data_IF_635141900855
#
_entry.id   IF_635141900855
#
_cell.length_a   1.000
_cell.length_b   1.000
_cell.length_c   1.000
_cell.angle_alpha   90.00
_cell.angle_beta   90.00
_cell.angle_gamma   90.00
#
_symmetry.space_group_name_H-M   'P 1'
#
loop_
_entity.id
_entity.type
_entity.pdbx_description
1 polymer ?
#
# COMPACT_ATOMS: atom_id res chain seq x y z
N UNK A 1 -4.58 1.89 -27.36
CA UNK A 1 -4.87 3.48 -28.09
C UNK A 1 -4.02 3.75 -26.64
N UNK A 2 -5.56 4.19 -25.91
CA UNK A 2 -4.75 5.12 -24.60
C UNK A 2 -3.63 4.65 -23.51
N UNK A 3 -4.16 3.24 -23.23
CA UNK A 3 -2.93 2.34 -22.05
C UNK A 3 -1.70 3.01 -22.92
N UNK A 4 -1.12 2.79 -24.16
CA UNK A 4 0.42 3.30 -24.89
C UNK A 4 0.60 4.61 -24.41
N UNK A 5 -0.65 5.55 -24.71
CA UNK A 5 -0.23 6.73 -24.57
C UNK A 5 0.42 7.03 -23.02
N UNK A 6 -0.43 6.73 -22.08
CA UNK A 6 -0.12 6.71 -20.52
C UNK A 6 1.24 6.55 -20.26
N UNK A 7 1.30 4.96 -21.02
CA UNK A 7 2.75 4.46 -20.69
C UNK A 7 3.77 5.25 -21.11
N UNK A 8 3.69 6.40 -22.57
CA UNK A 8 4.55 6.63 -23.22
C UNK A 8 5.14 7.95 -22.49
N UNK A 9 3.53 9.11 -21.51
CA UNK A 9 4.09 9.80 -20.78
C UNK A 9 4.65 9.23 -20.23
N UNK A 10 4.19 8.59 -19.04
CA UNK A 10 5.59 7.98 -18.10
C UNK A 10 6.58 7.41 -17.86
N UNK A 11 7.25 6.85 -19.44
CA UNK A 11 8.16 6.64 -19.99
C UNK A 11 9.32 7.99 -20.50
N UNK A 12 9.02 8.70 -20.81
CA UNK A 12 9.42 10.11 -20.93
C UNK A 12 10.66 9.51 -19.78
N UNK A 13 11.84 10.06 -20.14
CA UNK A 13 13.39 10.15 -19.61
C UNK A 13 13.08 11.08 -18.40
N UNK A 14 12.53 12.57 -18.47
CA UNK A 14 12.37 13.27 -16.85
C UNK A 14 10.97 12.97 -16.30
N UNK A 15 10.06 12.28 -16.83
CA UNK A 15 8.94 12.00 -16.18
C UNK A 15 9.35 10.88 -15.40
N UNK A 16 9.76 9.53 -16.25
CA UNK A 16 10.39 8.64 -15.48
C UNK A 16 11.23 9.19 -13.71
N UNK A 17 12.11 9.81 -14.10
CA UNK A 17 13.53 10.47 -13.32
C UNK A 17 12.37 11.16 -11.83
N UNK A 18 11.23 11.78 -12.17
CA UNK A 18 10.71 12.19 -11.49
C UNK A 18 9.75 11.26 -10.68
N UNK A 19 9.40 10.32 -11.37
CA UNK A 19 8.40 9.44 -10.47
C UNK A 19 9.46 8.46 -10.09
N UNK A 20 10.71 8.30 -10.40
CA UNK A 20 11.97 7.20 -9.45
C UNK A 20 12.09 8.18 -8.50
N UNK A 21 12.28 9.85 -8.36
CA UNK A 21 12.58 10.73 -7.42
C UNK A 21 11.60 10.37 -6.09
N UNK A 22 10.16 10.62 -6.66
CA UNK A 22 9.12 10.09 -5.84
C UNK A 22 9.19 9.15 -4.84
N UNK A 23 9.01 8.13 -5.39
CA UNK A 23 9.24 6.53 -5.05
C UNK A 23 10.55 6.63 -3.52
N UNK A 24 11.66 7.20 -4.07
CA UNK A 24 12.85 7.01 -3.22
C UNK A 24 12.15 8.03 -2.42
N UNK A 25 11.77 9.48 -2.42
CA UNK A 25 10.66 9.93 -0.95
C UNK A 25 10.08 9.17 0.00
N UNK A 26 9.51 8.38 -0.78
CA UNK A 26 8.55 7.19 -0.28
C UNK A 26 9.19 6.52 0.61
N UNK A 27 10.15 5.98 0.30
CA UNK A 27 10.70 4.89 0.88
C UNK A 27 11.92 5.68 2.34
N UNK A 28 12.05 6.71 2.41
CA UNK A 28 12.51 7.15 3.76
C UNK A 28 11.70 7.38 4.96
N UNK A 29 10.54 7.57 4.59
CA UNK A 29 9.22 7.17 5.49
C UNK A 29 10.17 5.90 6.87
N UNK A 30 10.68 5.96 8.05
CA UNK A 30 10.94 4.81 8.54
C UNK A 30 9.77 4.66 9.32
N UNK A 31 8.31 5.33 9.33
CA UNK A 31 7.29 5.13 10.15
C UNK A 31 6.08 4.07 9.39
N UNK A 32 6.30 4.52 8.47
CA UNK A 32 5.60 3.48 7.25
C UNK A 32 6.08 3.23 6.29
N UNK A 33 6.73 1.52 6.31
CA UNK A 33 7.15 0.77 5.66
C UNK A 33 6.61 0.15 4.46
N UNK A 34 6.27 0.97 3.32
CA UNK A 34 5.75 0.03 2.07
C UNK A 34 6.18 -1.01 1.63
N UNK A 35 5.76 -1.98 1.57
CA UNK A 35 6.72 -3.38 0.89
C UNK A 35 6.06 -3.98 -0.41
N UNK A 36 5.35 -3.38 -1.02
CA UNK A 36 4.58 -3.00 -2.35
C UNK A 36 5.55 -2.06 -3.42
N UNK A 37 6.47 -1.84 -2.55
CA UNK A 37 6.96 -0.40 -3.41
C UNK A 37 7.80 -1.09 -4.97
N UNK A 38 7.21 -0.98 -6.33
CA UNK A 38 8.17 -0.99 -7.40
C UNK A 38 9.69 -1.07 -7.39
N UNK A 39 10.11 -2.60 -7.54
CA UNK A 39 11.44 -2.67 -7.77
C UNK A 39 11.65 -2.89 -9.08
N UNK A 40 13.41 -2.63 -9.46
CA UNK A 40 13.32 -3.35 -10.75
C UNK A 40 13.68 -5.04 -10.52
N UNK A 41 12.97 -5.54 -11.92
CA UNK A 41 12.91 -6.65 -11.94
C UNK A 41 14.38 -7.72 -12.12
N UNK A 42 15.26 -8.29 -11.41
CA UNK A 42 16.35 -8.85 -11.62
C UNK A 42 16.72 -10.07 -12.67
N UNK A 43 15.05 -10.26 -13.53
CA UNK A 43 14.92 -11.03 -14.79
C UNK A 43 14.30 -10.71 -15.55
N UNK A 44 14.60 -11.03 -17.19
CA UNK A 44 14.26 -10.14 -18.45
C UNK A 44 12.52 -10.99 -18.24
N UNK A 45 12.45 -12.18 -17.47
CA UNK A 45 11.12 -12.69 -17.63
C UNK A 45 10.25 -12.35 -16.00
N UNK A 46 9.19 -12.21 -16.45
CA UNK A 46 7.47 -11.79 -15.24
C UNK A 46 7.86 -13.11 -14.28
N UNK A 47 8.67 -12.63 -13.48
CA UNK A 47 8.78 -12.80 -12.34
C UNK A 47 7.67 -12.45 -10.86
N UNK A 48 6.38 -12.46 -12.05
CA UNK A 48 5.00 -11.62 -10.86
C UNK A 48 4.42 -13.06 -9.76
N UNK A 49 5.10 -13.72 -9.29
CA UNK A 49 4.75 -14.71 -8.65
C UNK A 49 5.71 -15.03 -7.54
N UNK A 50 6.74 -14.67 -7.99
CA UNK A 50 8.33 -14.96 -6.71
C UNK A 50 8.31 -13.42 -6.57
N UNK A 51 8.17 -12.58 -7.15
CA UNK A 51 7.63 -11.06 -6.39
C UNK A 51 6.91 -11.02 -5.45
N UNK A 52 5.48 -11.59 -5.55
CA UNK A 52 4.22 -11.68 -4.66
C UNK A 52 5.02 -12.91 -3.51
N UNK A 53 5.49 -13.58 -3.75
CA UNK A 53 6.02 -14.51 -2.87
C UNK A 53 6.53 -14.05 -1.59
N UNK A 54 7.52 -13.44 -2.30
CA UNK A 54 9.00 -12.86 -1.62
C UNK A 54 8.48 -11.20 -0.61
N UNK A 55 7.39 -10.54 -1.24
CA UNK A 55 6.66 -9.22 -0.12
C UNK A 55 5.73 -10.20 0.76
N UNK A 56 5.41 -11.37 0.66
CA UNK A 56 4.89 -11.91 2.01
C UNK A 56 5.56 -12.20 2.77
N UNK A 57 6.58 -12.92 2.11
CA UNK A 57 7.80 -13.37 3.36
C UNK A 57 8.19 -12.09 3.90
N UNK A 58 7.92 -11.09 3.40
CA UNK A 58 8.80 -9.64 3.43
C UNK A 58 8.04 -9.01 4.62
N UNK A 59 6.27 -9.15 4.78
CA UNK A 59 5.70 -8.88 5.45
C UNK A 59 5.81 -9.48 6.76
N UNK A 60 5.37 -10.36 6.49
CA UNK A 60 5.68 -11.69 7.86
C UNK A 60 6.74 -11.79 8.42
N UNK A 61 8.21 -11.67 8.16
CA UNK A 61 9.03 -11.44 8.84
C UNK A 61 9.20 -10.12 9.33
N UNK A 62 8.44 -9.25 8.71
CA UNK A 62 8.72 -7.73 9.50
C UNK A 62 7.45 -7.46 10.59
N UNK A 63 6.56 -8.46 10.60
CA UNK A 63 5.43 -8.52 11.19
C UNK A 63 5.89 -9.28 12.44
N UNK A 64 6.81 -10.10 12.41
CA UNK A 64 7.35 -11.06 13.59
C UNK A 64 8.41 -10.57 14.52
N UNK A 65 9.16 -9.67 13.50
CA UNK A 65 10.36 -8.54 14.34
C UNK A 65 9.38 -7.60 14.93
N UNK A 66 8.36 -6.92 14.72
CA UNK A 66 7.85 -5.58 15.25
C UNK A 66 6.84 -6.28 16.50
N UNK A 67 6.66 -7.23 16.43
CA UNK A 67 5.83 -8.20 17.30
C UNK A 67 6.42 -8.25 19.05
N UNK A 68 7.75 -8.18 18.41
CA UNK A 68 9.01 -8.31 19.78
C UNK A 68 8.93 -6.77 20.10
N UNK A 69 8.63 -5.79 19.83
CA UNK A 69 8.62 -4.32 20.17
C UNK A 69 7.31 -3.83 20.30
N UNK A 70 5.87 -4.22 20.01
CA UNK A 70 5.34 -3.57 20.18
C UNK A 70 3.83 -4.41 20.53
N UNK A 71 3.25 -4.13 21.33
CA UNK A 71 2.45 -4.84 22.31
C UNK A 71 0.50 -4.91 21.74
N UNK A 72 -0.19 -4.32 20.55
CA UNK A 72 -0.95 -4.12 19.53
C UNK A 72 -0.74 -4.09 18.49
N UNK A 73 -1.55 -5.03 17.64
CA UNK A 73 -1.48 -4.85 16.71
C UNK A 73 -3.33 -4.37 15.82
N UNK A 74 -3.26 -3.05 14.78
CA UNK A 74 -4.22 -3.21 14.12
C UNK A 74 -4.21 -3.35 12.94
N UNK A 75 -5.00 -3.98 12.21
CA UNK A 75 -5.15 -4.50 11.07
C UNK A 75 -6.48 -4.03 9.98
N UNK A 76 -6.21 -3.37 8.64
CA UNK A 76 -7.35 -3.16 7.93
C UNK A 76 -6.87 -2.87 6.39
N UNK A 77 -7.84 -2.84 6.10
CA UNK A 77 -7.54 -2.72 4.40
C UNK A 77 -8.52 -1.62 3.85
N UNK A 78 -8.53 -1.23 2.30
CA UNK A 78 -8.85 0.02 1.89
C UNK A 78 -9.84 -1.04 0.79
N UNK A 79 -11.44 -0.31 1.19
CA UNK A 79 -12.56 -0.92 0.39
C UNK A 79 -12.42 -0.31 -1.16
N UNK A 80 -12.13 -1.25 -2.05
CA UNK A 80 -12.51 -1.30 -3.21
C UNK A 80 -11.39 0.27 -3.80
N UNK A 81 -9.92 -0.27 -3.64
CA UNK A 81 -9.21 0.41 -3.77
C UNK A 81 -8.64 1.50 -4.95
N UNK A 82 -9.14 0.16 -6.18
CA UNK A 82 -9.00 0.67 -7.06
C UNK A 82 -10.03 1.53 -7.83
N UNK A 83 -11.31 1.10 -7.58
CA UNK A 83 -12.60 1.60 -8.06
C UNK A 83 -12.85 3.20 -7.41
N UNK A 84 -12.44 3.14 -6.09
CA UNK A 84 -12.51 4.45 -5.36
C UNK A 84 -11.47 5.61 -5.62
N UNK A 85 -10.42 5.38 -6.35
CA UNK A 85 -9.71 6.14 -5.75
C UNK A 85 -10.06 7.41 -6.75
N UNK A 86 -9.85 8.38 -6.61
CA UNK A 86 -10.18 9.95 -6.84
C UNK A 86 -8.87 9.92 -8.33
N UNK A 87 -8.80 10.39 -9.29
CA UNK A 87 -8.08 10.34 -9.78
C UNK A 87 -7.30 12.01 -10.15
N UNK A 88 -8.01 12.97 -9.55
CA UNK A 88 -6.94 13.92 -9.39
C UNK A 88 -5.89 13.72 -8.33
N UNK A 89 -6.45 12.88 -7.63
CA UNK A 89 -5.10 12.60 -6.18
C UNK A 89 -3.89 12.23 -6.89
N UNK A 90 -3.80 10.87 -8.31
CA UNK A 90 -2.35 11.23 -9.06
C UNK A 90 -2.17 12.57 -8.73
N UNK A 91 -2.54 13.39 -9.76
CA UNK A 91 -1.86 14.96 -9.96
C UNK A 91 -1.15 15.35 -8.63
N UNK A 92 -1.91 15.13 -7.04
CA UNK A 92 -1.99 15.73 -6.05
C UNK A 92 -0.58 15.05 -5.32
N UNK A 93 0.11 13.37 -5.61
CA UNK A 93 0.45 12.78 -5.12
C UNK A 93 2.24 13.19 -5.92
N UNK A 94 2.27 13.38 -7.45
CA UNK A 94 3.39 13.68 -8.57
C UNK A 94 4.10 15.23 -8.00
N UNK A 95 2.63 16.33 -7.91
CA UNK A 95 2.56 17.96 -8.01
C UNK A 95 2.46 18.92 -5.98
N UNK A 96 2.03 18.15 -6.03
CA UNK A 96 1.55 18.66 -4.65
C UNK A 96 0.04 19.08 -4.90
N UNK A 97 -0.85 18.85 -3.93
CA UNK A 97 -2.21 19.50 -4.10
C UNK A 97 -2.47 20.86 -4.16
N UNK A 98 -1.61 21.57 -4.20
CA UNK A 98 -1.45 23.13 -3.95
C UNK A 98 -1.50 23.89 -5.72
N UNK A 99 -0.01 22.76 -5.67
CA UNK A 99 0.56 23.13 -7.40
C UNK A 99 -0.03 22.57 -8.46
N UNK A 100 -1.16 21.35 -8.17
CA UNK A 100 -2.10 20.56 -9.07
C UNK A 100 -3.38 21.38 -9.29
N UNK A 101 -3.72 21.78 -8.33
CA UNK A 101 -5.32 22.73 -8.42
C UNK A 101 -4.60 24.34 -9.08
N UNK A 102 -3.60 24.82 -8.93
CA UNK A 102 -3.39 26.65 -9.21
C UNK A 102 -2.76 26.24 -10.84
N UNK A 103 -2.28 25.06 -11.39
CA UNK A 103 -1.74 24.52 -12.66
C UNK A 103 -2.42 24.08 -13.68
N UNK A 104 -4.00 24.12 -14.11
CA UNK A 104 -4.93 23.13 -14.12
C UNK A 104 -4.83 22.73 -15.93
N UNK A 105 -3.64 22.96 -16.53
CA UNK A 105 -3.50 22.41 -18.32
C UNK A 105 -2.26 21.30 -17.96
N UNK A 106 -2.13 20.73 -19.08
CA UNK A 106 -1.47 19.64 -19.12
C UNK A 106 0.18 19.92 -19.32
N UNK A 107 0.32 20.43 -18.57
CA UNK A 107 1.86 21.16 -18.77
C UNK A 107 2.76 20.04 -17.23
N UNK A 108 1.92 19.73 -16.35
CA UNK A 108 2.13 19.00 -15.35
C UNK A 108 1.95 17.78 -15.84
N UNK A 109 3.08 16.82 -15.14
CA UNK A 109 3.25 15.48 -15.16
C UNK A 109 1.64 14.79 -14.71
N UNK A 110 2.14 15.17 -13.51
CA UNK A 110 0.65 14.64 -13.24
C UNK A 110 -0.96 14.71 -13.77
N UNK A 111 -1.22 16.05 -13.98
CA UNK A 111 -2.02 16.36 -15.02
C UNK A 111 -2.76 15.66 -16.01
N UNK A 112 -1.42 15.45 -16.71
CA UNK A 112 -0.88 14.76 -17.83
C UNK A 112 -1.77 13.47 -17.58
N UNK A 113 -1.17 12.56 -16.65
CA UNK A 113 -1.62 11.32 -15.84
C UNK A 113 -2.44 11.43 -15.98
N UNK A 114 -3.25 12.04 -14.86
CA UNK A 114 -4.87 11.82 -14.63
C UNK A 114 -5.36 12.23 -15.85
N UNK A 115 -5.66 13.23 -17.20
CA UNK A 115 -6.23 13.24 -17.78
C UNK A 115 -6.12 12.26 -18.64
N UNK A 116 -5.06 11.37 -18.96
CA UNK A 116 -4.64 10.11 -20.18
C UNK A 116 -5.67 9.19 -18.66
N UNK A 117 -6.02 8.93 -18.05
CA UNK A 117 -6.66 7.97 -17.07
C UNK A 117 -8.47 8.42 -17.03
N UNK A 118 -8.84 9.40 -16.92
CA UNK A 118 -10.27 9.82 -17.56
C UNK A 118 -10.40 9.52 -18.97
N UNK A 119 -9.29 9.83 -19.65
CA UNK A 119 -10.12 9.69 -21.13
C UNK A 119 -10.25 7.96 -21.10
N UNK A 120 -9.56 7.19 -20.56
CA UNK A 120 -9.52 5.85 -20.78
C UNK A 120 -10.94 5.47 -19.95
N UNK A 121 -11.66 6.44 -19.43
CA UNK A 121 -13.23 6.01 -18.61
C UNK A 121 -13.95 6.98 -18.58
N UNK A 122 -14.25 7.60 -20.26
CA UNK A 122 -15.00 8.48 -20.48
C UNK A 122 -15.23 9.84 -19.95
N UNK A 123 -14.41 10.15 -18.86
CA UNK A 123 -14.16 11.23 -18.45
C UNK A 123 -14.23 11.52 -16.12
N UNK A 124 -14.73 10.01 -16.62
CA UNK A 124 -15.11 9.96 -14.84
C UNK A 124 -13.88 10.07 -14.07
N UNK A 125 -13.38 10.66 -13.07
CA UNK A 125 -12.64 10.87 -11.89
C UNK A 125 -12.51 10.27 -10.67
N UNK A 126 -13.40 9.08 -10.97
CA UNK A 126 -13.41 7.94 -9.70
C UNK A 126 -13.14 6.77 -10.57
N UNK A 127 -12.30 6.13 -9.33
CA UNK A 127 -11.47 5.18 -9.90
C UNK A 127 -10.46 5.16 -10.93
N UNK A 128 -9.73 3.94 -11.05
CA UNK A 128 -8.64 3.63 -11.72
C UNK A 128 -9.21 1.73 -12.62
N UNK A 129 -8.73 1.77 -13.50
CA UNK A 129 -8.67 0.21 -14.28
C UNK A 129 -7.96 -0.80 -13.41
N UNK A 130 -8.75 -1.89 -12.96
CA UNK A 130 -7.55 -3.10 -12.21
C UNK A 130 -7.39 -3.79 -13.20
N UNK A 131 -6.14 -4.27 -12.66
CA UNK A 131 -5.34 -6.00 -13.40
C UNK A 131 -4.36 -5.88 -14.24
N UNK A 132 -3.97 -4.13 -14.35
CA UNK A 132 -2.49 -4.28 -14.97
C UNK A 132 -1.17 -3.29 -13.84
N UNK A 133 -0.17 -3.91 -14.58
CA UNK A 133 1.10 -3.62 -13.48
C UNK A 133 0.84 -1.89 -13.50
N UNK A 134 0.89 -1.40 -14.85
CA UNK A 134 0.66 -0.07 -14.64
C UNK A 134 -0.48 0.98 -13.76
N UNK A 135 -1.68 0.40 -13.49
CA UNK A 135 -2.39 0.49 -12.47
C UNK A 135 -2.44 0.22 -11.06
N UNK A 136 -1.45 -0.96 -11.06
CA UNK A 136 -0.62 -1.21 -9.33
C UNK A 136 0.24 -0.01 -9.35
N UNK A 137 0.95 -0.05 -10.70
CA UNK A 137 1.65 1.40 -9.86
C UNK A 137 1.43 2.54 -9.48
N UNK A 138 0.41 3.22 -10.36
CA UNK A 138 -0.42 4.39 -10.34
C UNK A 138 -0.89 4.43 -8.67
N UNK A 139 -1.56 3.41 -8.37
CA UNK A 139 -2.37 3.36 -6.68
C UNK A 139 -1.21 3.56 -5.82
N UNK A 140 -0.32 2.77 -6.28
CA UNK A 140 1.35 3.07 -5.40
C UNK A 140 1.72 4.19 -5.35
N UNK A 141 1.53 5.30 -6.55
CA UNK A 141 2.07 6.70 -6.10
C UNK A 141 1.12 7.77 -5.00
N UNK A 142 -0.21 7.06 -5.25
CA UNK A 142 -1.28 7.44 -4.51
C UNK A 142 -1.14 7.20 -3.15
N UNK A 143 -1.07 5.47 -3.01
CA UNK A 143 -1.41 5.56 -1.58
C UNK A 143 0.22 5.57 -0.88
N UNK A 144 1.62 6.07 -1.56
CA UNK A 144 2.64 6.58 -0.92
C UNK A 144 2.62 8.12 -0.17
N UNK A 145 1.68 8.79 -1.43
CA UNK A 145 0.95 10.23 -0.96
C UNK A 145 0.31 10.00 0.45
N UNK A 146 -0.33 9.03 0.52
CA UNK A 146 -1.48 8.88 1.55
C UNK A 146 -0.53 8.75 2.89
N UNK A 147 0.38 7.89 2.56
CA UNK A 147 1.98 7.45 3.76
C UNK A 147 2.02 8.55 3.96
N UNK A 148 2.13 9.48 3.33
CA UNK A 148 3.49 10.84 3.65
C UNK A 148 2.35 11.77 4.31
N UNK A 149 1.33 11.76 4.06
CA UNK A 149 -0.24 12.43 4.41
C UNK A 149 -0.22 11.88 6.00
N UNK A 150 -0.64 10.81 5.92
CA UNK A 150 -1.14 10.00 7.23
C UNK A 150 0.08 10.35 8.30
N UNK A 151 1.57 10.00 7.90
CA UNK A 151 2.79 10.28 8.80
C UNK A 151 2.61 12.06 9.35
N UNK A 152 2.15 12.80 8.51
CA UNK A 152 2.66 14.32 9.22
C UNK A 152 1.05 14.92 10.05
N UNK A 153 0.01 13.65 10.14
CA UNK A 153 -1.23 13.61 10.96
C UNK A 153 -0.73 13.47 12.34
N UNK A 154 -0.26 12.33 12.40
CA UNK A 154 0.25 11.39 13.58
C UNK A 154 1.22 12.34 14.32
N UNK A 155 1.94 13.10 13.68
CA UNK A 155 3.19 13.59 13.73
C UNK A 155 2.50 14.99 14.64
N UNK A 156 1.36 15.75 14.49
CA UNK A 156 0.78 16.24 14.93
C UNK A 156 -0.02 16.49 16.15
N UNK A 157 -0.72 14.94 16.08
CA UNK A 157 -1.00 14.28 17.07
C UNK A 157 -0.13 13.77 18.30
N UNK A 158 1.46 14.38 18.05
CA UNK A 158 2.56 13.77 19.34
C UNK A 158 2.76 12.19 19.31
N UNK A 159 1.78 11.53 19.01
CA UNK A 159 2.20 10.34 18.48
C UNK A 159 3.72 9.49 17.91
N UNK A 160 4.26 9.31 18.78
CA UNK A 160 5.64 8.63 18.79
C UNK A 160 6.27 7.41 18.66
N UNK A 161 5.54 6.63 19.32
CA UNK A 161 5.55 5.22 19.44
C UNK A 161 4.51 4.46 18.90
N UNK A 162 5.05 4.46 17.03
CA UNK A 162 4.36 3.19 16.64
C UNK A 162 5.30 2.85 14.96
N UNK A 163 4.38 1.86 14.73
CA UNK A 163 5.49 1.21 13.09
C UNK A 163 4.27 0.86 12.07
N UNK A 164 4.12 1.41 11.03
CA UNK A 164 3.10 0.90 10.21
C UNK A 164 4.06 0.08 9.04
N UNK A 165 3.38 -1.23 8.70
CA UNK A 165 3.52 -1.93 7.25
C UNK A 165 2.56 -1.81 6.88
N UNK A 166 2.57 -1.43 5.40
CA UNK A 166 1.66 -1.51 3.94
C UNK A 166 1.92 -2.32 2.70
N UNK A 167 0.84 -2.97 2.60
CA UNK A 167 1.11 -4.29 1.16
C UNK A 167 0.14 -3.52 0.28
N UNK A 168 0.39 -2.54 -0.73
CA UNK A 168 -0.80 -1.82 -1.23
C UNK A 168 -1.73 -1.79 -1.09
N UNK A 169 -3.39 -1.79 -0.35
CA UNK A 169 -4.22 -1.58 0.60
C UNK A 169 -4.80 -2.04 1.56
N UNK A 170 -3.37 -3.33 2.14
CA UNK A 170 -3.19 -3.52 3.09
C UNK A 170 -2.43 -2.77 4.28
N UNK A 171 -2.97 -2.51 5.28
CA UNK A 171 -2.20 -1.23 6.54
C UNK A 171 -2.72 -2.62 7.95
N UNK A 172 -0.98 -2.42 8.29
CA UNK A 172 -0.82 -3.44 9.40
C UNK A 172 -0.11 -2.24 10.51
N UNK A 173 -0.95 -1.50 11.46
CA UNK A 173 -0.39 -0.89 12.75
C UNK A 173 0.19 -1.78 14.19
N UNK A 174 1.53 -1.00 14.16
CA UNK A 174 1.95 -1.73 15.48
C UNK A 174 2.30 -0.60 16.57
N UNK A 175 1.36 -0.73 17.70
CA UNK A 175 1.37 0.51 18.91
C UNK A 175 1.96 -0.26 20.23
N UNK A 176 2.20 0.08 21.17
CA UNK A 176 2.37 -0.40 22.87
C UNK A 176 0.62 0.91 23.33
N UNK A 177 0.26 1.41 22.35
CA UNK A 177 -0.98 2.09 23.39
C UNK A 177 -2.50 1.68 22.40
N UNK A 178 -3.39 1.21 22.81
CA UNK A 178 -4.46 1.29 22.10
C UNK A 178 -5.12 1.82 21.59
N UNK A 179 -4.83 3.23 22.67
CA UNK A 179 -5.53 4.50 22.04
C UNK A 179 -4.67 4.78 21.29
N UNK A 180 -3.51 5.44 21.09
CA UNK A 180 -3.16 5.62 20.16
C UNK A 180 -3.07 5.04 18.48
N UNK A 181 -3.49 3.44 18.72
CA UNK A 181 -3.93 2.90 17.53
C UNK A 181 -4.97 3.62 16.61
N UNK A 182 -6.16 3.15 18.04
CA UNK A 182 -7.04 3.74 17.55
C UNK A 182 -7.32 5.43 16.83
N UNK A 183 -6.62 6.04 17.15
CA UNK A 183 -6.09 7.47 16.54
C UNK A 183 -5.61 7.21 15.50
N UNK A 184 -4.32 6.39 15.46
CA UNK A 184 -3.78 6.49 13.90
C UNK A 184 -4.79 5.93 13.47
N UNK A 185 -5.97 4.88 13.27
CA UNK A 185 -6.99 4.27 12.36
C UNK A 185 -8.06 5.52 11.50
N UNK A 186 -7.99 6.19 12.62
CA UNK A 186 -9.29 7.54 12.51
C UNK A 186 -8.72 8.53 11.54
N UNK A 187 -7.19 8.83 11.82
CA UNK A 187 -5.95 9.60 10.78
C UNK A 187 -6.14 9.28 9.27
N UNK A 188 -5.71 8.32 9.10
CA UNK A 188 -5.56 6.80 8.49
C UNK A 188 -7.14 7.06 7.44
N UNK A 189 -8.44 6.99 8.12
CA UNK A 189 -9.83 7.19 7.59
C UNK A 189 -9.60 8.57 6.90
N UNK A 190 -9.67 9.77 8.01
CA UNK A 190 -9.28 10.83 7.48
C UNK A 190 -8.90 11.47 6.20
N UNK A 191 -7.69 10.99 5.94
CA UNK A 191 -6.66 10.90 4.82
C UNK A 191 -6.90 10.31 3.52
N UNK A 192 -7.66 9.04 4.00
CA UNK A 192 -8.47 8.32 2.49
C UNK A 192 -9.81 9.19 2.12
N UNK A 193 -10.65 9.38 2.79
CA UNK A 193 -11.81 10.23 2.62
C UNK A 193 -11.30 11.55 1.77
N UNK A 194 -10.27 12.11 1.97
CA UNK A 194 -10.00 13.23 0.95
C UNK A 194 -9.55 12.92 -0.14
N UNK A 195 -9.28 11.53 -0.52
CA UNK A 195 -8.79 11.00 -1.85
C UNK A 195 -9.71 10.26 -2.84
N UNK A 196 -11.27 10.24 -1.80
CA UNK A 196 -12.56 9.41 -2.32
C UNK A 196 -12.47 7.81 -1.47
N UNK A 197 -11.58 7.60 -0.73
CA UNK A 197 -10.89 5.88 -0.67
C UNK A 197 -11.82 6.32 1.23
N UNK A 198 -11.83 4.82 1.39
CA UNK A 198 -12.42 4.35 2.88
C UNK A 198 -11.95 2.99 3.13
N UNK A 199 -11.83 3.15 4.52
CA UNK A 199 -11.23 2.03 5.33
C UNK A 199 -12.32 1.04 5.57
N UNK A 200 -11.98 -0.32 5.35
CA UNK A 200 -13.10 -1.43 4.88
C UNK A 200 -13.12 -1.74 6.69
N UNK A 201 -14.41 -1.07 6.90
CA UNK A 201 -14.76 -1.78 8.71
C UNK A 201 -14.55 -2.86 9.03
N UNK A 202 -15.57 -4.19 8.06
CA UNK A 202 -15.82 -4.74 8.28
C UNK A 202 -14.62 -5.70 8.42
N UNK A 203 -13.49 -5.40 7.86
CA UNK A 203 -11.88 -6.19 7.80
C UNK A 203 -11.13 -5.86 8.75
N UNK A 204 -11.09 -4.34 9.65
CA UNK A 204 -10.84 -3.65 10.69
C UNK A 204 -10.80 -4.75 12.15
N UNK A 205 -9.83 -5.17 12.09
CA UNK A 205 -9.89 -5.50 13.91
C UNK A 205 -8.22 -5.23 14.59
N UNK A 206 -8.46 -5.59 15.64
CA UNK A 206 -7.07 -5.61 16.75
C UNK A 206 -7.03 -6.63 17.28
N UNK A 207 -5.53 -6.52 17.83
CA UNK A 207 -5.02 -7.87 18.80
C UNK A 207 -4.03 -7.27 19.46
N UNK A 208 -4.21 -7.68 20.71
CA UNK A 208 -3.06 -7.51 21.56
C UNK A 208 -1.75 -9.03 21.41
N UNK A 209 -2.70 -10.25 20.83
CA UNK A 209 -1.78 -11.26 20.63
C UNK A 209 -1.14 -11.08 19.47
N UNK A 210 0.04 -10.03 19.13
CA UNK A 210 0.34 -9.52 18.20
C UNK A 210 1.61 -10.57 17.09
N UNK A 211 2.24 -11.57 17.89
CA UNK A 211 2.94 -12.46 17.37
C UNK A 211 1.95 -13.63 16.70
N UNK A 212 0.78 -13.87 17.12
CA UNK A 212 -0.20 -15.00 16.19
C UNK A 212 -0.75 -14.21 15.72
N UNK A 213 -1.25 -13.45 15.42
CA UNK A 213 -1.93 -12.03 14.17
C UNK A 213 -0.83 -11.90 13.67
N UNK A 214 0.61 -11.90 13.85
CA UNK A 214 1.56 -11.93 12.33
C UNK A 214 2.16 -12.78 11.58
N UNK A 215 1.49 -14.12 11.72
CA UNK A 215 1.66 -15.50 11.01
C UNK A 215 0.52 -15.49 10.51
N UNK A 216 1.03 -16.15 9.44
CA UNK A 216 -0.45 -16.73 8.38
C UNK A 216 -1.07 -17.96 9.24
N UNK A 217 -2.75 -17.65 9.34
CA UNK A 217 -3.40 -18.98 9.79
C UNK A 217 -3.18 -20.36 9.25
N UNK A 218 -2.59 -20.07 7.65
CA UNK A 218 -2.43 -21.51 6.95
C UNK A 218 -0.96 -22.24 7.60
N UNK A 219 -0.10 -21.34 8.24
CA UNK A 219 1.23 -21.43 9.04
C UNK A 219 0.96 -21.91 10.40
N UNK A 220 -0.03 -21.32 10.86
CA UNK A 220 -0.70 -21.66 12.18
C UNK A 220 -0.98 -23.09 12.39
N UNK A 221 -2.20 -23.26 11.74
CA UNK A 221 -2.71 -24.30 11.84
C UNK A 221 -1.66 -26.04 11.65
N UNK A 222 -0.44 -25.32 10.54
CA UNK A 222 0.09 -26.77 10.25
C UNK A 222 1.29 -26.69 11.87
N UNK A 223 1.59 -26.04 12.41
CA UNK A 223 2.02 -25.95 13.83
C UNK A 223 1.51 -26.76 15.06
N UNK A 224 -0.05 -26.12 14.69
CA UNK A 224 -1.11 -26.34 15.79
C UNK A 224 -1.34 -28.52 15.27
N UNK A 225 -0.97 -28.85 14.29
CA UNK A 225 -1.39 -30.34 14.22
C UNK A 225 -0.83 -31.04 14.80
N UNK A 226 -0.85 -32.27 15.81
CA UNK A 226 0.10 -33.27 16.36
C UNK A 226 0.63 -33.83 15.69
N UNK A 227 2.23 -33.81 15.45
CA UNK A 227 3.30 -34.56 14.51
C UNK A 227 2.76 -36.05 14.74
N UNK A 228 2.01 -36.59 13.89
CA UNK A 228 1.58 -37.85 13.83
C UNK A 228 3.36 -38.74 13.68
N UNK A 229 3.09 -39.52 14.39
CA UNK A 229 4.56 -40.83 14.79
C UNK A 229 4.70 -41.45 13.90
N UNK A 230 4.12 -41.09 12.05
CA UNK A 230 4.06 -41.64 11.67
C UNK A 230 5.00 -40.86 10.15
N UNK A 231 5.99 -40.50 9.66
CA UNK A 231 5.94 -39.94 8.71
C UNK A 231 5.48 -40.30 7.27
N UNK A 232 4.54 -40.87 6.87
CA UNK A 232 4.09 -41.29 5.78
C UNK A 232 3.27 -40.22 5.60
N UNK A 233 2.43 -40.56 6.97
CA UNK A 233 1.47 -39.67 7.03
C UNK A 233 1.57 -38.21 7.37
N UNK A 234 2.82 -37.56 7.18
CA UNK A 234 3.02 -35.76 6.93
C UNK A 234 3.03 -35.50 5.87
N UNK A 235 3.69 -36.18 4.60
CA UNK A 235 3.29 -35.82 3.50
C UNK A 235 2.06 -36.10 2.80
N UNK A 236 1.17 -36.90 3.63
CA UNK A 236 -0.69 -36.68 3.09
C UNK A 236 -1.18 -35.34 3.66
N UNK A 237 -0.70 -35.14 4.56
CA UNK A 237 -1.35 -33.71 4.89
C UNK A 237 -0.46 -32.30 4.44
N UNK A 238 0.55 -32.22 3.91
CA UNK A 238 1.60 -31.27 3.01
C UNK A 238 0.95 -30.98 1.87
N UNK A 239 0.12 -32.13 1.24
CA UNK A 239 0.05 -31.68 -0.42
C UNK A 239 -1.63 -30.78 -0.46
#
# INVERSE_FOLDING_TARGET
VLYVYLVNIITQKDNWSKIRKLFKRFQKNKKINCVSIPVKSLTKKSDKAEQISNWWKSIEQKSIELALDFDYLFETDISDCYGSLYTHSIAWAIESKSVAKSIKNNSLLGNQVDSAIQSMQYGQTNGIPQGSVLMDFIAEIVLGYVDEQLTKSINLEKISNYQIIRYRDDYRIFVNNPNDGSKILKLLSENLIEIGMRVNNAKTKDSSDVITSSIKADKLERYLIPTTKNPAQQYLITI
#
